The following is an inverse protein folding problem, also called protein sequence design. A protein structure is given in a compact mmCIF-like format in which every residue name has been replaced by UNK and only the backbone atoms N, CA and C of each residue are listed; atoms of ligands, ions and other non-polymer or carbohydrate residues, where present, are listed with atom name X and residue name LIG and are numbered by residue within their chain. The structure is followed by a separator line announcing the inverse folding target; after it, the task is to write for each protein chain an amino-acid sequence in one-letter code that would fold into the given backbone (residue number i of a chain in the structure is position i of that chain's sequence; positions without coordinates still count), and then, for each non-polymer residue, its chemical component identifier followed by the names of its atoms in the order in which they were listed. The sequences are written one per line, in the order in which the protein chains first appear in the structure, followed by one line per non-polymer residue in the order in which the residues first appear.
data_IF_147010682881
#
_entry.id   IF_147010682881
#
_cell.length_a   1.000
_cell.length_b   1.000
_cell.length_c   1.000
_cell.angle_alpha   90.00
_cell.angle_beta   90.00
_cell.angle_gamma   90.00
#
_symmetry.space_group_name_H-M   'P 1'
#
loop_
_entity.id
_entity.type
_entity.pdbx_description
1 polymer ?
#
# COMPACT_ATOMS: atom_id res chain seq x y z
N UNK A 1 -3.42 14.23 -7.77
CA UNK A 1 -3.62 13.79 -7.91
C UNK A 1 -3.73 12.66 -8.38
N UNK A 2 -3.20 12.38 -7.90
CA UNK A 2 -3.22 11.69 -8.14
C UNK A 2 -3.22 10.44 -8.22
N UNK A 3 -4.24 10.24 -8.84
CA UNK A 3 -4.54 8.53 -8.85
C UNK A 3 -3.56 7.89 -9.30
N UNK A 4 -3.12 7.30 -8.64
CA UNK A 4 -2.90 6.41 -8.83
C UNK A 4 -2.56 5.27 -9.88
N UNK A 5 -2.05 5.81 -11.13
CA UNK A 5 -2.34 5.65 -12.27
C UNK A 5 -1.23 4.12 -12.40
N UNK A 6 -1.78 2.83 -12.04
CA UNK A 6 -0.51 1.84 -12.54
C UNK A 6 -0.90 1.79 -14.10
N UNK A 7 0.24 1.34 -14.55
CA UNK A 7 0.57 1.47 -16.05
C UNK A 7 -0.88 0.50 -16.16
N UNK A 8 -1.34 1.43 -17.85
CA UNK A 8 -2.20 0.53 -18.18
C UNK A 8 -2.13 -0.78 -18.91
N UNK A 9 -1.66 -1.28 -19.13
CA UNK A 9 -1.72 -2.95 -19.66
C UNK A 9 -0.80 -3.84 -18.40
N UNK A 10 -1.11 -3.27 -16.80
CA UNK A 10 -0.65 -3.76 -15.71
C UNK A 10 -1.89 -3.40 -15.26
N UNK A 11 -2.80 -2.11 -15.21
CA UNK A 11 -3.31 -1.98 -14.78
C UNK A 11 -4.83 -2.98 -14.82
N UNK A 12 -4.78 -3.92 -15.78
CA UNK A 12 -6.35 -4.49 -15.40
C UNK A 12 -5.80 -6.12 -15.07
N UNK A 13 -4.93 -5.97 -14.92
CA UNK A 13 -4.47 -7.06 -13.93
C UNK A 13 -4.52 -6.86 -12.59
N UNK A 14 -4.12 -5.89 -11.71
CA UNK A 14 -3.95 -5.24 -10.77
C UNK A 14 -5.51 -4.86 -9.99
N UNK A 15 -6.29 -4.00 -11.10
CA UNK A 15 -7.85 -3.87 -11.22
C UNK A 15 -8.52 -4.36 -10.94
N UNK A 16 -8.17 -5.83 -11.56
CA UNK A 16 -8.87 -7.34 -12.16
C UNK A 16 -8.61 -7.73 -10.50
N UNK A 17 -7.42 -7.92 -9.71
CA UNK A 17 -6.87 -8.52 -8.43
C UNK A 17 -8.29 -7.45 -7.62
N UNK A 18 -7.90 -6.29 -7.62
CA UNK A 18 -8.86 -5.74 -6.67
C UNK A 18 -9.91 -5.21 -6.25
N UNK A 19 -10.28 -5.65 -7.89
CA UNK A 19 -11.78 -5.68 -7.45
C UNK A 19 -12.34 -7.23 -7.04
N UNK A 20 -11.64 -8.08 -7.57
CA UNK A 20 -12.19 -9.82 -7.18
C UNK A 20 -11.86 -9.41 -5.36
N UNK A 21 -11.02 -8.74 -5.03
CA UNK A 21 -11.18 -8.96 -3.90
C UNK A 21 -12.33 -8.64 -3.26
N UNK A 22 -13.30 -7.59 -3.86
CA UNK A 22 -14.18 -7.50 -2.96
C UNK A 22 -15.28 -7.79 -3.12
N UNK A 23 -15.23 -9.15 -3.27
CA UNK A 23 -16.60 -10.12 -3.75
C UNK A 23 -17.05 -10.32 -2.54
N UNK A 24 -17.10 -10.45 -2.24
CA UNK A 24 -17.28 -11.71 -1.04
C UNK A 24 -18.07 -10.67 -0.19
N UNK A 25 -18.29 -11.25 0.03
CA UNK A 25 -19.25 -11.17 0.99
C UNK A 25 -19.03 -10.27 1.73
N UNK A 26 -19.42 -10.29 2.85
CA UNK A 26 -19.95 -9.65 3.28
C UNK A 26 -19.62 -9.69 4.04
N UNK A 27 -19.05 -9.26 4.50
CA UNK A 27 -19.30 -9.64 5.76
C UNK A 27 -20.07 -8.38 6.24
N UNK A 28 -20.75 -8.48 6.63
CA UNK A 28 -20.62 -7.30 7.97
C UNK A 28 -20.60 -7.24 8.87
N UNK A 29 -19.57 -7.63 9.22
CA UNK A 29 -19.04 -7.28 9.86
C UNK A 29 -18.77 -6.08 10.54
N UNK A 30 -18.94 -5.80 11.66
CA UNK A 30 -18.71 -4.43 12.20
C UNK A 30 -17.51 -4.36 12.00
N UNK A 31 -17.24 -3.08 11.19
CA UNK A 31 -16.49 -3.03 10.68
C UNK A 31 -15.61 -1.95 11.45
N UNK A 32 -16.19 -1.27 12.35
CA UNK A 32 -14.76 -0.61 12.94
C UNK A 32 -14.28 -1.78 14.17
N UNK A 33 -14.12 -2.33 14.89
CA UNK A 33 -13.35 -3.54 15.60
C UNK A 33 -12.07 -3.37 14.61
N UNK A 34 -12.45 -3.81 13.54
CA UNK A 34 -11.34 -4.13 13.22
C UNK A 34 -10.31 -3.36 12.69
N UNK A 35 -11.05 -2.84 12.24
CA UNK A 35 -10.18 -1.83 12.03
C UNK A 35 -9.13 -1.40 12.61
N UNK A 36 -9.42 -1.55 13.76
CA UNK A 36 -8.22 -1.19 14.77
C UNK A 36 -7.36 -1.98 14.89
N UNK A 37 -7.41 -2.69 14.13
CA UNK A 37 -6.34 -3.42 15.01
C UNK A 37 -5.28 -3.98 13.62
N UNK A 38 -5.22 -3.40 13.26
CA UNK A 38 -4.24 -3.56 12.01
C UNK A 38 -3.18 -3.47 11.62
N UNK A 39 -3.05 -2.44 10.62
CA UNK A 39 -2.03 -2.96 10.08
C UNK A 39 -0.91 -2.00 10.66
N UNK A 40 0.34 -2.83 10.10
CA UNK A 40 1.70 -2.30 10.74
C UNK A 40 2.03 -1.46 10.42
N UNK A 41 3.02 -0.53 10.60
CA UNK A 41 3.58 0.89 9.79
C UNK A 41 4.54 -0.46 9.25
N UNK A 42 4.92 0.33 8.00
CA UNK A 42 5.68 -1.03 6.78
C UNK A 42 6.74 -0.17 6.74
N UNK A 43 7.36 0.90 7.69
CA UNK A 43 8.77 1.42 7.84
C UNK A 43 8.86 2.58 9.05
N UNK A 44 9.92 2.80 9.80
CA UNK A 44 9.81 3.66 10.58
C UNK A 44 10.75 4.91 9.99
N UNK A 45 9.69 6.17 9.92
CA UNK A 45 9.97 7.10 9.34
C UNK A 45 9.17 8.46 9.95
N UNK A 46 9.35 9.67 9.19
CA UNK A 46 8.68 10.87 9.32
C UNK A 46 7.31 10.91 8.34
N UNK A 47 6.26 10.88 8.65
CA UNK A 47 5.13 10.90 7.47
C UNK A 47 5.50 12.64 7.06
N UNK A 48 6.37 12.73 5.77
CA UNK A 48 6.44 13.90 4.96
C UNK A 48 5.17 14.41 4.42
N UNK A 49 4.37 13.96 4.07
CA UNK A 49 2.25 14.19 3.29
C UNK A 49 1.48 13.41 3.81
N UNK A 50 0.93 13.40 4.40
CA UNK A 50 -0.33 12.47 4.87
C UNK A 50 -1.48 12.50 3.31
N UNK A 51 -2.22 11.68 3.68
CA UNK A 51 -3.39 10.95 2.86
C UNK A 51 -4.33 12.49 2.97
N UNK A 52 -4.73 12.86 1.72
CA UNK A 52 -5.85 13.90 1.71
C UNK A 52 -5.39 15.05 0.39
N UNK A 53 -6.48 16.01 0.85
CA UNK A 53 -5.73 17.22 -0.63
C UNK A 53 -5.01 17.94 -0.32
N UNK A 54 -4.12 18.59 -1.28
CA UNK A 54 -2.82 19.27 -0.98
C UNK A 54 -2.73 20.06 -2.25
N UNK A 55 -1.76 21.21 -1.66
CA UNK A 55 -1.87 22.44 -3.04
C UNK A 55 -3.65 23.01 -3.24
N UNK A 56 -3.70 23.67 -2.52
CA UNK A 56 -5.08 24.02 -1.97
C UNK A 56 -6.22 23.40 -2.67
N UNK A 57 -5.84 22.00 -2.50
CA UNK A 57 -6.74 21.26 -2.91
C UNK A 57 -6.94 20.94 -4.60
N UNK A 58 -5.61 21.24 -5.34
CA UNK A 58 -5.46 20.97 -6.44
C UNK A 58 -4.83 19.80 -6.46
N UNK A 59 -4.54 19.06 -5.61
CA UNK A 59 -3.57 17.76 -5.77
C UNK A 59 -4.07 16.56 -4.89
N UNK A 60 -4.38 15.39 -4.23
CA UNK A 60 -4.73 14.64 -3.86
C UNK A 60 -3.72 13.52 -3.34
N UNK A 61 -3.09 13.12 -2.41
CA UNK A 61 -2.35 11.92 -1.84
C UNK A 61 -3.20 10.85 -1.58
N UNK A 62 -2.96 10.08 -1.93
CA UNK A 62 -4.00 8.66 -1.58
C UNK A 62 -3.47 7.57 -0.77
N UNK A 63 -2.33 7.88 0.07
CA UNK A 63 -1.56 7.40 0.61
C UNK A 63 -0.65 8.45 1.98
N UNK A 64 0.10 7.73 2.15
CA UNK A 64 0.82 8.47 2.74
C UNK A 64 2.35 8.45 2.66
N UNK A 65 3.17 9.18 2.72
CA UNK A 65 4.57 9.33 2.10
C UNK A 65 5.36 9.48 3.71
N UNK A 66 6.54 8.18 3.32
CA UNK A 66 6.83 8.36 4.67
C UNK A 66 8.36 8.24 4.27
N UNK A 67 9.44 9.05 4.92
CA UNK A 67 10.75 9.74 4.99
C UNK A 67 11.57 8.61 5.68
N UNK A 68 12.49 7.92 5.33
CA UNK A 68 12.92 7.05 6.06
C UNK A 68 14.46 8.02 6.14
N UNK A 69 15.45 7.87 7.45
CA UNK A 69 16.69 8.56 7.83
C UNK A 69 17.73 7.30 7.85
N UNK A 70 17.44 6.31 7.91
CA UNK A 70 18.12 4.97 7.41
C UNK A 70 17.96 4.24 6.62
N UNK A 71 18.99 3.50 5.73
CA UNK A 71 18.12 2.02 4.96
C UNK A 71 17.55 0.91 6.15
N UNK A 72 16.45 1.28 5.35
CA UNK A 72 15.54 0.10 6.16
C UNK A 72 14.66 -0.82 5.56
N UNK A 73 14.17 -2.26 6.37
CA UNK A 73 13.35 -3.20 5.47
C UNK A 73 12.14 -2.47 5.77
N UNK A 74 11.54 -3.03 4.19
CA UNK A 74 10.12 -2.92 4.23
C UNK A 74 9.21 -3.13 4.93
N UNK A 75 8.07 -3.75 5.75
CA UNK A 75 7.61 -4.68 6.04
C UNK A 75 6.25 -5.08 5.67
N UNK A 76 5.57 -6.26 5.76
CA UNK A 76 4.41 -6.12 5.01
C UNK A 76 3.06 -5.81 6.10
N UNK A 77 2.33 -4.95 6.11
CA UNK A 77 1.40 -4.52 6.77
C UNK A 77 0.59 -5.44 7.73
N UNK A 78 0.22 -6.99 6.78
CA UNK A 78 -0.74 -7.46 7.59
C UNK A 78 -0.40 -8.35 6.73
N UNK A 79 -0.57 -9.47 7.32
CA UNK A 79 -0.84 -10.98 6.14
C UNK A 79 -1.89 -11.10 5.05
N UNK A 80 -0.96 -12.09 3.86
CA UNK A 80 -1.43 -11.93 2.68
C UNK A 80 -0.67 -12.19 1.58
N UNK A 81 -1.06 -12.00 0.63
CA UNK A 81 -0.43 -12.37 -0.77
C UNK A 81 -0.18 -11.51 -2.13
N UNK A 82 1.01 -11.36 -2.49
CA UNK A 82 1.56 -10.50 -3.45
C UNK A 82 0.81 -10.65 -4.86
N UNK A 83 0.01 -9.33 -4.77
CA UNK A 83 -0.63 -9.10 -5.72
C UNK A 83 -0.09 -8.87 -7.42
N UNK A 84 1.04 -8.20 -6.69
CA UNK A 84 2.04 -7.69 -8.01
C UNK A 84 3.29 -6.94 -7.75
N UNK A 85 4.10 -6.93 -8.25
CA UNK A 85 5.27 -6.59 -8.10
C UNK A 85 5.81 -5.63 -9.65
N UNK A 86 6.59 -4.97 -9.49
CA UNK A 86 6.66 -3.70 -10.72
C UNK A 86 7.46 -3.03 -11.06
N UNK A 87 8.58 -2.59 -11.71
CA UNK A 87 9.41 -1.51 -11.73
C UNK A 87 9.03 -0.34 -13.00
N UNK A 88 10.10 0.31 -12.75
CA UNK A 88 9.18 1.96 -13.48
C UNK A 88 8.24 2.06 -14.05
N UNK A 89 7.37 2.25 -12.99
CA UNK A 89 6.06 2.59 -12.88
C UNK A 89 6.09 4.05 -12.73
N UNK A 90 5.06 4.66 -13.42
CA UNK A 90 5.28 6.01 -13.55
C UNK A 90 5.08 6.65 -12.46
N UNK A 91 5.41 7.80 -11.98
CA UNK A 91 5.53 8.02 -10.32
C UNK A 91 5.39 7.01 -9.54
N UNK A 92 5.57 6.13 -9.54
CA UNK A 92 5.73 5.11 -8.59
C UNK A 92 6.88 4.39 -8.22
N UNK A 93 7.85 4.24 -9.20
CA UNK A 93 9.11 3.52 -9.79
C UNK A 93 8.83 2.24 -9.09
N UNK A 94 9.32 1.17 -8.38
CA UNK A 94 9.05 -0.05 -8.07
C UNK A 94 7.67 0.45 -6.92
N UNK A 95 7.01 -0.80 -6.63
CA UNK A 95 6.08 -1.36 -6.11
C UNK A 95 5.64 -2.73 -5.90
N UNK A 96 4.81 -2.87 -5.00
CA UNK A 96 4.49 -3.89 -4.12
C UNK A 96 2.93 -3.59 -4.17
N UNK A 97 2.33 -4.86 -4.84
CA UNK A 97 1.02 -4.70 -3.97
C UNK A 97 0.73 -5.92 -3.25
N UNK A 98 0.42 -5.66 -2.11
CA UNK A 98 -0.34 -7.12 -1.32
C UNK A 98 -1.79 -7.35 -1.01
N UNK A 99 -2.32 -8.08 -1.49
CA UNK A 99 -3.89 -8.42 -1.19
C UNK A 99 -4.12 -9.15 0.33
N UNK A 100 -4.78 -8.81 1.00
CA UNK A 100 -5.26 -8.92 2.40
C UNK A 100 -6.90 -9.48 2.46
N UNK A 101 -7.06 -9.82 3.63
CA UNK A 101 -8.64 -9.96 3.75
C UNK A 101 -9.54 -9.13 3.55
N UNK A 102 -10.97 -9.24 3.53
CA UNK A 102 -11.49 -8.55 4.04
C UNK A 102 -11.67 -6.76 3.34
N UNK A 103 -11.14 -7.41 1.65
CA UNK A 103 -11.11 -6.18 0.50
C UNK A 103 -9.93 -5.44 1.05
N UNK A 104 -9.21 -5.45 1.74
CA UNK A 104 -7.86 -4.49 1.67
C UNK A 104 -6.63 -4.96 0.95
N UNK A 105 -6.50 -4.11 -0.09
CA UNK A 105 -5.25 -4.18 -0.37
C UNK A 105 -4.07 -3.02 0.07
N UNK A 106 -2.67 -3.30 0.25
CA UNK A 106 -2.00 -2.42 0.69
C UNK A 106 -0.61 -2.46 -0.75
N UNK A 107 -0.74 -1.37 -0.22
CA UNK A 107 0.70 -0.56 -1.64
C UNK A 107 2.37 0.37 -0.98
N UNK A 108 3.27 -0.16 -1.62
CA UNK A 108 4.19 -0.02 -0.89
C UNK A 108 5.21 1.09 -2.63
N UNK A 109 5.28 1.91 -2.21
CA UNK A 109 5.70 2.30 -3.41
C UNK A 109 7.20 3.20 -3.31
N UNK A 110 7.99 3.89 -4.50
CA UNK A 110 9.00 4.40 -4.27
C UNK A 110 10.21 3.40 -3.88
N UNK A 111 10.01 2.45 -3.55
CA UNK A 111 10.59 1.25 -2.59
C UNK A 111 12.19 1.25 -3.88
N UNK A 112 13.49 0.46 -2.68
CA UNK A 112 14.27 0.24 -3.91
C UNK A 112 14.53 -0.98 -4.38
N UNK A 113 14.30 -2.48 -3.45
CA UNK A 113 14.40 -3.70 -3.93
C UNK A 113 13.34 -4.13 -3.04
N UNK A 114 12.89 -5.06 -4.09
CA UNK A 114 12.36 -6.42 -3.84
C UNK A 114 12.64 -7.19 -3.41
N UNK A 115 11.86 -8.17 -2.10
CA UNK A 115 12.31 -9.45 -1.62
C UNK A 115 11.15 -10.03 -1.82
N UNK A 116 10.31 -10.33 -2.57
CA UNK A 116 9.46 -10.90 -3.02
C UNK A 116 8.91 -10.77 -4.11
N UNK A 117 8.46 -11.89 -4.89
CA UNK A 117 7.36 -11.95 -5.89
C UNK A 117 6.19 -12.19 -6.23
N UNK A 118 5.15 -11.91 -7.17
CA UNK A 118 3.77 -12.30 -7.14
C UNK A 118 3.50 -13.71 -6.98
N UNK A 119 2.76 -13.95 -6.38
CA UNK A 119 1.99 -15.78 -5.70
C UNK A 119 2.31 -15.43 -4.36
N UNK A 120 3.84 -14.95 -4.07
CA UNK A 120 4.17 -15.24 -2.38
C UNK A 120 3.48 -15.09 -1.06
N UNK A 121 3.29 -16.01 -0.52
CA UNK A 121 2.37 -15.48 0.88
C UNK A 121 3.20 -14.96 1.71
N UNK A 122 2.55 -14.01 1.90
CA UNK A 122 3.01 -13.02 3.30
C UNK A 122 2.80 -12.61 4.57
N UNK A 123 3.66 -12.66 5.79
CA UNK A 123 2.78 -12.43 7.08
C UNK A 123 3.18 -11.37 7.29
N UNK A 124 2.07 -10.64 8.41
CA UNK A 124 2.56 -9.34 8.68
C UNK A 124 3.91 -8.95 9.42
N UNK A 125 4.37 -8.23 9.41
CA UNK A 125 5.55 -7.93 9.75
C UNK A 125 6.73 -8.50 8.82
N UNK A 126 6.64 -8.97 7.71
CA UNK A 126 7.15 -10.60 7.02
C UNK A 126 7.87 -8.88 6.07
N UNK A 127 9.53 -9.18 6.13
CA UNK A 127 10.62 -8.57 5.20
C UNK A 127 10.11 -8.45 3.66
N UNK A 128 9.75 -7.34 2.76
CA UNK A 128 9.03 -7.75 1.37
C UNK A 128 9.91 -6.89 0.52
N UNK A 129 11.30 -6.17 1.04
CA UNK A 129 11.87 -4.58 0.34
C UNK A 129 12.52 -3.94 0.92
N UNK A 130 13.30 -3.66 0.45
CA UNK A 130 13.96 -1.92 1.24
C UNK A 130 14.13 -0.64 0.73
N UNK A 131 14.26 0.01 1.44
CA UNK A 131 14.25 1.62 1.27
C UNK A 131 15.33 2.32 2.12
N UNK A 132 15.99 2.99 1.08
CA UNK A 132 17.37 3.23 1.12
C UNK A 132 17.10 4.61 2.05
N UNK A 133 18.22 5.24 2.77
CA UNK A 133 17.81 6.26 3.55
C UNK A 133 18.11 7.84 2.46
N UNK A 134 16.84 9.20 3.07
CA UNK A 134 17.24 9.17 2.52
C UNK A 134 15.98 9.76 0.93
N UNK A 135 15.15 8.33 1.00
CA UNK A 135 14.02 8.19 0.17
C UNK A 135 12.66 8.25 0.99
N UNK A 136 11.65 8.19 0.40
CA UNK A 136 10.15 8.23 1.01
C UNK A 136 9.53 6.84 0.32
N UNK A 137 8.94 6.10 0.95
CA UNK A 137 8.39 5.17 0.81
C UNK A 137 6.99 5.85 0.76
N UNK A 138 6.18 5.15 -0.53
CA UNK A 138 4.42 6.27 -0.80
C UNK A 138 3.68 4.82 -0.17
N UNK A 139 2.74 4.76 0.60
CA UNK A 139 2.08 3.86 1.24
C UNK A 139 0.76 3.81 0.96
N UNK A 140 0.01 3.17 0.60
CA UNK A 140 -1.54 3.40 0.93
C UNK A 140 -2.16 2.00 1.20
N UNK A 141 -3.52 2.49 1.12
CA UNK A 141 -4.80 1.29 1.93
C UNK A 141 -5.47 1.72 1.12
N UNK A 142 -6.43 0.20 0.49
CA UNK A 142 -7.25 0.46 -0.14
C UNK A 142 -8.22 -0.58 0.14
N UNK A 143 -9.86 -0.02 0.59
CA UNK A 143 -10.56 -0.60 0.84
C UNK A 143 -11.74 -1.04 -0.05
N UNK A 144 -11.61 -1.69 -0.59
CA UNK A 144 -12.83 -2.10 -1.89
C UNK A 144 -12.68 -1.44 -2.95
N UNK A 145 -11.27 -1.20 -3.23
CA UNK A 145 -10.69 -0.23 -4.59
C UNK A 145 -10.71 0.87 -4.39
N UNK A 146 -10.96 1.44 -3.19
CA UNK A 146 -10.88 3.08 -2.56
C UNK A 146 -9.74 3.23 -1.85
N UNK A 147 -9.04 4.08 -2.05
CA UNK A 147 -7.72 4.45 -1.07
C UNK A 147 -8.49 4.95 0.03
N UNK A 148 -7.83 4.81 1.11
CA UNK A 148 -8.45 5.33 2.41
C UNK A 148 -7.21 5.86 3.51
N UNK A 149 -7.26 6.73 4.33
CA UNK A 149 -6.90 7.40 5.41
C UNK A 149 -6.05 6.22 6.01
N UNK A 150 -4.71 6.11 5.89
CA UNK A 150 -3.54 4.66 6.34
C UNK A 150 -3.98 4.67 7.60
N UNK A 151 -3.62 6.72 8.32
CA UNK A 151 -3.84 6.64 9.51
C UNK A 151 -4.70 6.27 10.54
N UNK A 152 -5.99 6.04 9.69
CA UNK A 152 -7.14 5.35 10.64
C UNK A 152 -6.96 3.54 10.73
N UNK A 153 -5.81 3.30 9.79
CA UNK A 153 -5.63 1.62 9.97
C UNK A 153 -4.54 1.09 10.68
N UNK A 154 -3.50 2.23 10.82
CA UNK A 154 -2.76 1.61 11.28
C UNK A 154 -2.31 1.26 12.75
N UNK A 155 -1.60 1.18 13.38
CA UNK A 155 -1.56 1.35 14.87
C UNK A 155 0.21 2.06 15.08
#
# INVERSE_FOLDING_TARGET
DVEIKIPLHKDYSVIGLINKTKITKQSKTSPIAKVNSKFLFPVKGKIIRDFGPFDNGNQHNDGINILVSIDQEIKASMNGKVAFVGSNLKSFGKMILIKHDSQFVTAYARINEFNVMEGDIVKKGQVIGKIYKNNSVHFQIRKSRNPVNPNLYIN
#
